data_IF_416232745423
#
_entry.id   IF_416232745423
#
_cell.length_a   1.000
_cell.length_b   1.000
_cell.length_c   1.000
_cell.angle_alpha   90.00
_cell.angle_beta   90.00
_cell.angle_gamma   90.00
#
_symmetry.space_group_name_H-M   'P 1'
#
loop_
_entity.id
_entity.type
_entity.pdbx_description
1 polymer ?
#
# COMPACT_ATOMS: atom_id res chain seq x y z
N UNK A 1 37.58 1.62 29.41
CA UNK A 1 36.51 0.26 30.23
C UNK A 1 35.05 0.92 28.92
N UNK A 2 34.96 0.17 28.12
CA UNK A 2 33.50 0.22 26.80
C UNK A 2 32.24 0.61 27.84
N UNK A 3 31.64 1.32 27.42
CA UNK A 3 30.56 1.58 28.15
C UNK A 3 29.50 0.28 28.27
N UNK A 4 29.06 -0.15 29.09
CA UNK A 4 27.36 -0.92 28.75
C UNK A 4 26.54 -0.91 28.01
N UNK A 5 26.03 -0.08 27.72
CA UNK A 5 25.31 0.62 27.00
C UNK A 5 25.63 0.98 25.95
N UNK A 6 26.62 1.17 25.43
CA UNK A 6 27.01 0.84 24.06
C UNK A 6 27.43 -0.13 23.76
N UNK A 7 27.73 -0.94 24.43
CA UNK A 7 27.77 -2.65 24.36
C UNK A 7 26.88 -3.31 23.96
N UNK A 8 25.54 -2.77 24.55
CA UNK A 8 23.84 -3.64 24.53
C UNK A 8 23.49 -3.48 23.23
N UNK A 9 23.68 -1.47 22.83
CA UNK A 9 23.01 -1.34 21.51
C UNK A 9 23.56 -2.39 20.38
N UNK A 10 25.51 -2.14 20.52
CA UNK A 10 25.48 -2.57 19.80
C UNK A 10 25.49 -4.38 19.50
N UNK A 11 25.10 -4.73 20.42
CA UNK A 11 24.68 -6.63 19.98
C UNK A 11 23.54 -6.06 19.53
N UNK A 12 22.21 -5.39 19.94
CA UNK A 12 21.13 -5.34 19.26
C UNK A 12 21.19 -5.05 17.79
N UNK A 13 21.84 -4.22 17.57
CA UNK A 13 22.19 -3.84 16.01
C UNK A 13 22.76 -4.97 15.09
N UNK A 14 23.44 -6.19 15.98
CA UNK A 14 24.14 -7.35 15.14
C UNK A 14 23.09 -8.47 15.32
N UNK A 15 21.92 -8.60 16.15
CA UNK A 15 20.88 -9.50 16.52
C UNK A 15 20.23 -9.30 15.70
N UNK A 16 19.45 -8.41 15.82
CA UNK A 16 18.35 -7.94 15.40
C UNK A 16 18.32 -6.71 14.42
N UNK A 17 17.53 -7.42 12.83
CA UNK A 17 17.43 -6.21 11.50
C UNK A 17 16.64 -5.42 11.55
N UNK A 18 15.81 -5.55 12.64
CA UNK A 18 14.56 -4.92 12.80
C UNK A 18 15.06 -3.07 13.90
N UNK A 19 16.13 -3.53 14.75
CA UNK A 19 16.68 -2.29 15.16
C UNK A 19 17.97 -1.95 14.28
N UNK A 20 18.55 -2.84 13.03
CA UNK A 20 19.25 -2.33 12.59
C UNK A 20 18.92 -0.87 11.12
N UNK A 21 17.50 -1.21 10.64
CA UNK A 21 17.18 -1.02 9.76
C UNK A 21 16.78 0.72 9.85
N UNK A 22 16.28 0.96 11.27
CA UNK A 22 16.31 2.36 11.08
C UNK A 22 17.88 3.13 11.24
N UNK A 23 18.59 2.36 11.68
CA UNK A 23 20.09 2.81 12.08
C UNK A 23 20.58 2.98 10.53
N UNK A 24 20.87 1.93 9.59
CA UNK A 24 20.65 1.80 7.68
C UNK A 24 20.18 2.88 7.36
N UNK A 25 18.82 3.19 7.43
CA UNK A 25 18.29 4.55 6.96
C UNK A 25 19.07 6.33 7.51
N UNK A 26 19.22 6.38 8.59
CA UNK A 26 19.88 7.50 8.98
C UNK A 26 21.30 7.84 8.61
N UNK A 27 22.26 6.41 8.79
CA UNK A 27 23.53 6.66 8.08
C UNK A 27 23.40 7.11 6.54
N UNK A 28 22.74 6.42 5.67
CA UNK A 28 22.48 6.62 4.10
C UNK A 28 21.88 8.29 3.36
N UNK A 29 21.05 8.39 4.77
CA UNK A 29 20.59 10.16 4.18
C UNK A 29 20.47 10.41 5.63
N UNK A 30 21.82 11.22 5.53
CA UNK A 30 22.30 12.14 6.67
C UNK A 30 21.33 13.90 6.45
N UNK A 31 21.01 14.21 7.23
CA UNK A 31 19.94 15.22 6.99
C UNK A 31 18.68 15.19 6.61
N UNK A 32 18.31 13.88 6.24
CA UNK A 32 16.02 13.68 6.44
C UNK A 32 16.28 12.79 8.06
N UNK A 33 15.20 13.31 8.58
CA UNK A 33 14.69 12.79 9.94
C UNK A 33 13.93 11.68 9.73
N UNK A 34 14.33 10.50 10.65
CA UNK A 34 14.09 9.84 10.33
C UNK A 34 12.27 9.43 11.52
N UNK A 35 11.81 9.46 10.73
CA UNK A 35 10.05 9.47 10.71
C UNK A 35 9.66 7.83 11.01
N UNK A 36 9.89 7.23 12.61
CA UNK A 36 9.51 5.80 12.57
C UNK A 36 8.33 5.38 12.45
N UNK A 37 7.71 4.74 12.15
CA UNK A 37 6.87 3.59 12.10
C UNK A 37 6.78 2.15 12.54
N UNK A 38 5.50 2.02 12.62
CA UNK A 38 5.84 0.42 13.00
C UNK A 38 5.60 -0.64 11.96
N UNK A 39 5.15 -0.36 11.10
CA UNK A 39 5.45 -0.84 9.51
C UNK A 39 6.68 -1.45 9.53
N UNK A 40 7.47 -0.69 9.52
CA UNK A 40 9.02 -1.03 9.31
C UNK A 40 9.86 -2.26 10.81
N UNK A 41 8.84 -2.13 12.20
CA UNK A 41 9.06 -3.37 12.55
C UNK A 41 8.53 -3.83 12.26
N UNK A 42 7.51 -4.37 11.58
CA UNK A 42 6.77 -5.39 11.25
C UNK A 42 7.81 -6.20 9.48
N UNK A 43 8.21 -5.39 9.22
CA UNK A 43 9.09 -5.80 7.92
C UNK A 43 10.61 -6.22 8.92
N UNK A 44 10.86 -5.51 10.19
CA UNK A 44 11.89 -6.46 10.17
C UNK A 44 12.08 -7.32 11.24
N UNK A 45 10.55 -7.63 11.89
CA UNK A 45 10.26 -9.20 12.07
C UNK A 45 10.17 -10.22 10.97
N UNK A 46 9.70 -10.19 9.95
CA UNK A 46 9.39 -10.99 8.80
C UNK A 46 10.78 -10.92 8.11
N UNK A 47 11.52 -9.90 7.85
CA UNK A 47 13.19 -10.35 7.48
C UNK A 47 14.22 -11.19 8.74
N UNK A 48 13.78 -10.63 10.26
CA UNK A 48 14.43 -11.60 10.73
C UNK A 48 14.12 -13.38 10.61
N UNK A 49 12.52 -13.45 10.72
CA UNK A 49 12.15 -14.76 10.52
C UNK A 49 12.83 -15.58 9.09
N UNK A 50 13.35 -14.70 8.06
CA UNK A 50 14.09 -15.03 6.81
C UNK A 50 15.46 -15.27 7.20
N UNK A 51 16.13 -14.33 7.46
CA UNK A 51 17.32 -14.80 8.35
C UNK A 51 17.57 -16.42 9.00
N UNK A 52 16.70 -16.22 10.16
CA UNK A 52 16.68 -17.78 11.02
C UNK A 52 16.36 -18.62 9.99
N UNK A 53 15.28 -18.76 8.97
CA UNK A 53 14.68 -19.66 8.01
C UNK A 53 13.99 -20.17 8.28
N UNK A 54 12.46 -19.76 9.37
CA UNK A 54 11.48 -19.79 9.92
C UNK A 54 10.78 -19.64 9.09
N UNK A 55 10.87 -18.50 7.69
CA UNK A 55 10.59 -18.23 6.97
C UNK A 55 10.97 -17.96 5.91
N UNK A 56 10.70 -19.13 4.36
CA UNK A 56 11.75 -19.02 3.34
C UNK A 56 11.29 -18.54 2.14
N UNK A 57 9.94 -17.91 2.19
CA UNK A 57 9.06 -17.55 0.87
C UNK A 57 8.29 -16.45 1.66
N UNK A 58 8.88 -15.24 1.45
CA UNK A 58 8.40 -14.34 2.01
C UNK A 58 7.75 -12.85 0.46
N UNK A 59 6.67 -12.19 0.73
CA UNK A 59 6.14 -11.31 0.12
C UNK A 59 5.82 -10.64 0.89
N UNK A 60 6.14 -9.18 0.89
CA UNK A 60 6.24 -7.40 1.26
C UNK A 60 5.27 -6.99 0.31
N UNK A 61 3.94 -6.55 0.43
CA UNK A 61 3.51 -5.52 -0.15
C UNK A 61 3.29 -4.24 0.57
N UNK A 62 3.49 -3.20 0.40
CA UNK A 62 3.57 -1.81 1.29
C UNK A 62 2.95 -0.92 -0.14
N UNK A 63 2.86 0.58 -0.09
CA UNK A 63 2.64 1.25 -0.42
C UNK A 63 4.08 1.85 -1.04
N UNK A 64 3.94 3.04 -1.78
CA UNK A 64 5.20 3.48 -2.61
C UNK A 64 5.74 4.29 -1.54
N UNK A 65 7.04 4.39 -1.09
CA UNK A 65 7.92 5.51 -0.38
C UNK A 65 7.75 5.09 1.27
N UNK A 66 7.37 3.49 1.27
CA UNK A 66 7.22 2.98 2.72
C UNK A 66 8.52 2.63 3.24
N UNK A 67 9.38 2.77 2.60
CA UNK A 67 10.91 2.20 2.69
C UNK A 67 11.28 0.93 2.30
N UNK A 68 9.86 -0.38 2.36
CA UNK A 68 10.30 -1.33 1.86
C UNK A 68 11.38 -1.70 1.54
N UNK A 69 11.93 -1.20 0.02
CA UNK A 69 12.97 -1.49 -0.66
C UNK A 69 14.08 -1.27 -0.28
N UNK A 70 14.59 -0.15 0.58
CA UNK A 70 15.47 0.11 1.68
C UNK A 70 15.71 -0.78 2.31
N UNK A 71 14.63 -1.35 3.16
CA UNK A 71 14.51 -2.45 3.98
C UNK A 71 15.11 -3.86 3.59
N UNK A 72 14.33 -4.14 2.82
CA UNK A 72 14.66 -5.41 2.69
C UNK A 72 16.06 -5.70 1.11
N UNK A 73 16.01 -4.68 0.16
CA UNK A 73 16.92 -4.34 -0.69
C UNK A 73 18.61 -4.11 -0.70
N UNK A 74 18.71 -3.16 0.50
CA UNK A 74 19.58 -2.56 0.86
C UNK A 74 20.19 -2.71 2.05
N UNK A 75 19.27 -2.63 3.14
CA UNK A 75 19.72 -2.72 4.51
C UNK A 75 19.86 -4.18 5.07
N UNK A 76 18.77 -4.53 4.79
CA UNK A 76 19.04 -6.56 5.38
C UNK A 76 19.97 -7.08 4.52
N UNK A 77 20.48 -6.99 3.36
CA UNK A 77 21.23 -7.57 2.91
C UNK A 77 22.37 -7.37 3.42
N UNK A 78 22.84 -6.40 3.46
CA UNK A 78 23.99 -5.45 4.26
C UNK A 78 23.75 -6.29 5.63
N UNK A 79 23.06 -5.94 6.58
CA UNK A 79 23.15 -6.48 7.54
C UNK A 79 23.59 -8.19 7.47
N UNK A 80 22.42 -9.02 6.43
CA UNK A 80 22.96 -10.30 6.21
C UNK A 80 24.65 -10.91 6.43
N UNK A 81 25.30 -9.86 5.30
CA UNK A 81 26.75 -9.88 5.17
C UNK A 81 27.55 -9.94 5.95
N UNK A 82 27.12 -8.27 6.88
CA UNK A 82 27.66 -8.51 8.50
C UNK A 82 27.57 -9.79 9.22
N UNK A 83 26.51 -10.45 9.49
CA UNK A 83 26.12 -11.39 10.42
C UNK A 83 26.76 -12.83 9.93
N UNK A 84 26.53 -12.79 8.70
CA UNK A 84 27.08 -14.32 8.30
C UNK A 84 27.88 -13.80 6.76
N UNK A 85 29.10 -13.33 6.84
CA UNK A 85 29.93 -12.74 5.62
C UNK A 85 30.08 -13.84 4.14
N UNK A 86 29.58 -15.43 4.82
CA UNK A 86 29.67 -16.23 4.04
C UNK A 86 28.62 -16.06 2.85
N UNK A 87 27.49 -15.58 3.11
CA UNK A 87 26.19 -15.85 2.54
C UNK A 87 26.51 -15.16 0.87
N UNK A 88 25.40 -15.92 0.30
CA UNK A 88 25.68 -15.31 -0.81
C UNK A 88 23.89 -14.90 -1.48
N UNK A 89 24.24 -13.60 -1.59
CA UNK A 89 22.62 -13.04 -2.14
C UNK A 89 22.76 -12.11 -3.45
N UNK A 90 21.46 -12.59 -4.00
CA UNK A 90 21.07 -12.02 -5.07
C UNK A 90 20.35 -10.95 -5.21
N UNK A 91 20.26 -9.76 -5.72
CA UNK A 91 19.06 -8.76 -5.30
C UNK A 91 18.68 -8.31 -6.52
N UNK A 92 17.28 -8.72 -7.14
CA UNK A 92 16.94 -8.71 -8.37
C UNK A 92 16.34 -7.38 -8.62
N UNK A 93 16.40 -6.26 -9.27
CA UNK A 93 15.58 -5.24 -9.31
C UNK A 93 15.09 -4.96 -10.86
N UNK A 94 13.53 -4.50 -11.14
CA UNK A 94 12.98 -4.77 -12.70
C UNK A 94 13.65 -4.21 -13.53
N UNK A 95 14.62 -2.99 -13.32
CA UNK A 95 15.51 -2.24 -14.20
C UNK A 95 16.99 -1.59 -13.80
N UNK A 96 17.54 -2.01 -14.51
CA UNK A 96 19.27 -1.31 -14.55
C UNK A 96 19.40 -0.62 -13.63
N UNK A 97 18.73 0.40 -13.48
CA UNK A 97 18.94 2.01 -12.59
C UNK A 97 18.52 1.53 -11.53
N UNK A 98 17.40 0.90 -11.29
CA UNK A 98 17.00 0.92 -9.71
C UNK A 98 18.11 0.01 -8.99
N UNK A 99 18.34 -1.50 -9.68
CA UNK A 99 19.73 -2.17 -9.35
C UNK A 99 20.44 -1.72 -9.05
N UNK A 100 21.54 -0.47 -10.13
CA UNK A 100 22.48 -0.13 -9.71
C UNK A 100 22.42 0.92 -8.75
N UNK A 101 21.40 1.93 -8.30
CA UNK A 101 21.14 3.22 -7.26
C UNK A 101 20.81 1.96 -5.96
N UNK A 102 19.64 0.87 -5.64
CA UNK A 102 20.06 -0.06 -4.47
C UNK A 102 21.43 -0.62 -4.13
N UNK A 103 22.47 -0.69 -5.52
CA UNK A 103 23.83 -1.72 -5.16
C UNK A 103 24.87 -0.07 -4.50
N UNK A 104 24.70 0.93 -5.02
CA UNK A 104 25.64 1.77 -4.30
C UNK A 104 25.07 2.38 -3.61
N UNK A 105 23.97 2.44 -2.73
CA UNK A 105 23.49 2.82 -1.23
C UNK A 105 24.12 1.39 -0.37
N UNK A 106 23.80 0.00 -0.99
CA UNK A 106 24.31 -1.30 0.06
C UNK A 106 26.09 -1.16 0.23
N UNK A 107 26.43 -0.69 -1.06
CA UNK A 107 27.69 -0.20 -1.03
C UNK A 107 28.52 0.81 -0.04
N UNK A 108 27.71 2.45 -0.20
CA UNK A 108 27.44 3.53 1.06
C UNK A 108 27.23 2.95 2.32
N UNK A 109 26.37 2.11 2.45
CA UNK A 109 26.44 1.40 4.03
C UNK A 109 27.29 0.53 4.49
N UNK A 110 27.91 0.09 3.87
CA UNK A 110 28.90 -1.35 3.94
C UNK A 110 30.05 -0.62 4.38
N UNK A 111 30.75 0.49 3.33
CA UNK A 111 31.93 1.21 3.60
C UNK A 111 31.81 2.48 4.69
N UNK A 112 30.19 2.76 4.97
CA UNK A 112 29.98 3.55 6.50
C UNK A 112 31.18 3.58 7.87
N UNK A 113 31.56 4.39 8.48
CA UNK A 113 32.26 3.76 9.70
C UNK A 113 31.68 3.41 10.60
N UNK A 114 30.31 3.85 10.66
CA UNK A 114 29.29 3.06 12.27
C UNK A 114 29.06 0.98 11.64
N UNK A 115 28.93 1.11 10.49
CA UNK A 115 28.80 0.05 9.40
C UNK A 115 29.90 -1.13 10.22
N UNK A 116 31.27 -0.57 9.60
CA UNK A 116 32.37 -0.92 9.64
C UNK A 116 32.93 -1.05 11.11
N UNK A 117 32.53 -0.17 12.59
CA UNK A 117 32.23 -0.37 13.84
C UNK A 117 31.81 -1.50 13.99
N UNK A 118 30.16 -2.08 13.78
CA UNK A 118 29.28 -2.94 13.81
C UNK A 118 30.24 -4.38 13.49
N UNK A 119 30.67 -4.08 11.93
CA UNK A 119 30.95 -5.35 11.66
C UNK A 119 32.44 -5.29 11.11
N UNK A 120 33.08 -5.22 11.97
CA UNK A 120 34.69 -5.14 11.45
C UNK A 120 35.56 -6.06 10.47
N UNK A 121 35.06 -7.57 10.42
CA UNK A 121 35.35 -8.41 9.64
C UNK A 121 34.94 -8.02 8.38
N UNK A 122 33.49 -7.65 7.73
CA UNK A 122 33.26 -7.82 7.01
C UNK A 122 33.37 -6.35 5.75
N UNK A 123 34.65 -6.39 5.15
CA UNK A 123 35.68 -5.49 4.11
C UNK A 123 35.17 -5.70 3.19
N UNK A 124 34.48 -4.86 2.29
CA UNK A 124 34.00 -5.08 0.92
C UNK A 124 34.93 -5.08 0.15
N UNK A 125 35.27 -5.72 -1.16
CA UNK A 125 35.64 -5.44 -2.17
C UNK A 125 34.47 -5.51 -3.30
N UNK A 126 34.99 -4.67 -3.93
CA UNK A 126 33.57 -4.30 -5.75
C UNK A 126 33.99 -4.11 -6.43
N UNK A 127 33.02 -4.58 -7.17
CA UNK A 127 32.89 -4.43 -8.82
C UNK A 127 31.87 -4.22 -9.71
N UNK A 128 31.41 -3.91 -10.66
CA UNK A 128 30.41 -3.60 -11.14
C UNK A 128 28.76 -4.33 -10.90
N UNK A 129 28.24 -3.91 -10.46
CA UNK A 129 26.97 -4.80 -9.85
C UNK A 129 27.63 -5.75 -9.37
N UNK A 130 28.76 -6.35 -8.21
CA UNK A 130 28.71 -7.06 -7.24
C UNK A 130 29.66 -6.09 -5.92
N UNK A 131 29.47 -6.66 -4.94
CA UNK A 131 30.39 -6.65 -3.57
C UNK A 131 30.65 -8.18 -3.09
N UNK A 132 31.54 -8.23 -2.65
CA UNK A 132 31.73 -9.55 -2.20
C UNK A 132 33.04 -9.44 -0.69
N UNK A 133 33.05 -10.34 -0.08
CA UNK A 133 33.90 -10.45 1.18
C UNK A 133 34.74 -11.59 1.29
N UNK A 134 36.26 -11.56 1.96
CA UNK A 134 36.77 -12.73 2.03
C UNK A 134 36.40 -13.73 2.55
N UNK A 135 35.64 -14.06 2.81
CA UNK A 135 35.06 -15.17 3.54
C UNK A 135 34.23 -15.68 2.52
N UNK A 136 34.06 -15.50 1.42
CA UNK A 136 33.02 -16.01 0.46
C UNK A 136 31.91 -15.84 -0.29
N UNK A 137 31.59 -14.97 1.11
CA UNK A 137 30.05 -14.41 0.84
C UNK A 137 29.59 -12.75 -0.23
N UNK A 138 29.12 -12.62 -0.93
CA UNK A 138 28.56 -12.18 -1.84
C UNK A 138 27.31 -11.00 -1.94
N UNK A 139 26.81 -9.84 -2.50
CA UNK A 139 26.05 -9.32 -2.93
C UNK A 139 25.41 -9.02 -4.45
N UNK A 140 25.46 -9.40 -5.15
CA UNK A 140 24.93 -9.28 -6.61
C UNK A 140 23.78 -8.17 -6.66
N UNK A 141 24.09 -7.40 -7.59
CA UNK A 141 22.25 -6.39 -8.00
C UNK A 141 22.46 -7.32 -9.34
N UNK A 142 21.01 -7.34 -9.80
CA UNK A 142 20.94 -7.63 -11.17
C UNK A 142 19.50 -7.44 -11.62
N UNK A 143 18.89 -7.73 -12.85
CA UNK A 143 17.87 -7.52 -13.19
C UNK A 143 17.34 -8.83 -14.04
N UNK A 144 15.97 -8.70 -14.16
CA UNK A 144 15.16 -9.84 -14.91
C UNK A 144 15.73 -10.43 -15.99
N UNK A 145 16.23 -9.22 -17.24
CA UNK A 145 17.25 -9.78 -18.40
C UNK A 145 18.13 -10.11 -17.89
N UNK A 146 18.69 -9.82 -16.75
CA UNK A 146 20.74 -10.59 -16.95
C UNK A 146 20.49 -11.99 -17.11
N UNK A 147 22.12 -12.35 -17.13
CA UNK A 147 22.16 -13.72 -17.24
C UNK A 147 22.36 -14.37 -16.05
N UNK A 148 21.04 -14.90 -15.41
CA UNK A 148 21.58 -15.95 -13.86
C UNK A 148 22.29 -17.34 -13.89
N UNK A 149 22.75 -17.74 -15.31
CA UNK A 149 23.34 -18.65 -15.32
C UNK A 149 24.91 -18.77 -14.41
N UNK A 150 25.18 -19.59 -13.50
CA UNK A 150 26.51 -19.79 -12.85
C UNK A 150 25.96 -19.23 -11.81
N UNK A 151 25.62 -18.37 -11.53
CA UNK A 151 25.25 -17.79 -10.08
C UNK A 151 24.57 -18.71 -9.01
N UNK A 152 24.80 -18.78 -7.47
CA UNK A 152 24.10 -19.80 -6.95
C UNK A 152 24.27 -18.65 -5.61
N UNK A 153 22.78 -18.42 -4.98
CA UNK A 153 22.15 -17.91 -3.86
C UNK A 153 22.14 -18.59 -2.92
N UNK A 154 22.34 -18.06 -1.15
CA UNK A 154 21.35 -19.01 -0.37
C UNK A 154 19.99 -18.07 0.04
N UNK A 155 20.00 -16.71 -0.79
CA UNK A 155 19.12 -15.75 -0.22
C UNK A 155 18.71 -14.72 -1.96
N UNK A 156 17.72 -14.88 -2.48
CA UNK A 156 17.10 -14.04 -3.60
C UNK A 156 16.59 -12.93 -2.84
N UNK A 157 16.42 -11.74 -3.15
CA UNK A 157 15.76 -10.86 -3.35
C UNK A 157 15.12 -10.07 -4.51
N UNK A 158 13.82 -10.32 -4.64
CA UNK A 158 13.61 -9.76 -5.81
C UNK A 158 12.55 -7.86 -5.53
N UNK A 159 12.99 -7.27 -6.48
CA UNK A 159 12.15 -5.78 -5.63
C UNK A 159 11.85 -4.88 -6.98
N UNK A 160 10.27 -4.73 -6.77
CA UNK A 160 9.64 -4.03 -7.89
C UNK A 160 10.25 -4.91 -9.48
N UNK A 161 9.39 -5.94 -9.85
CA UNK A 161 10.53 -7.32 -11.00
C UNK A 161 9.71 -6.39 -12.29
N UNK A 162 8.55 -5.05 -12.02
CA UNK A 162 8.22 -4.98 -13.33
C UNK A 162 7.70 -3.91 -12.82
N UNK A 163 7.99 -2.69 -13.74
CA UNK A 163 7.72 -1.18 -13.66
C UNK A 163 6.04 -0.70 -13.41
N UNK A 164 5.57 0.31 -12.65
CA UNK A 164 4.34 0.29 -12.55
C UNK A 164 3.71 0.98 -13.92
N UNK A 165 4.63 1.44 -15.21
CA UNK A 165 3.59 2.11 -16.51
C UNK A 165 3.67 0.67 -16.83
N UNK A 166 4.32 -0.31 -16.85
CA UNK A 166 4.27 -1.55 -17.77
C UNK A 166 2.77 -2.66 -17.05
N UNK A 167 2.11 -2.09 -15.94
CA UNK A 167 1.08 -2.60 -14.84
C UNK A 167 -0.02 -3.33 -16.02
N UNK A 168 -0.71 -2.50 -16.95
CA UNK A 168 -1.70 -3.03 -17.39
C UNK A 168 -1.63 -3.70 -19.26
N UNK A 169 -0.07 -3.72 -19.00
CA UNK A 169 0.57 -4.66 -20.51
C UNK A 169 0.55 -6.35 -19.63
N UNK A 170 -0.94 -6.92 -20.05
CA UNK A 170 -0.76 -8.49 -20.01
C UNK A 170 0.49 -9.58 -20.14
N UNK A 171 1.24 -8.83 -21.29
CA UNK A 171 2.00 -10.06 -22.06
C UNK A 171 3.39 -9.44 -21.27
N UNK A 172 3.49 -8.14 -20.39
CA UNK A 172 4.92 -7.98 -19.39
C UNK A 172 4.73 -8.61 -18.08
N UNK A 173 3.75 -8.50 -17.87
CA UNK A 173 3.38 -9.48 -16.65
C UNK A 173 3.77 -10.91 -17.03
N UNK A 174 2.86 -11.29 -17.66
CA UNK A 174 3.10 -12.90 -17.70
C UNK A 174 4.42 -13.00 -18.48
N UNK A 175 5.23 -12.38 -18.75
CA UNK A 175 6.57 -12.83 -19.22
C UNK A 175 7.48 -12.65 -17.36
N UNK A 176 7.24 -11.79 -16.75
CA UNK A 176 7.97 -11.57 -15.29
C UNK A 176 7.63 -13.19 -14.56
N UNK A 177 6.07 -13.67 -14.61
CA UNK A 177 5.72 -14.80 -13.88
C UNK A 177 6.50 -16.02 -14.71
N UNK A 178 6.63 -16.02 -16.48
CA UNK A 178 7.67 -17.19 -16.30
C UNK A 178 8.89 -17.12 -16.45
N UNK A 179 9.59 -16.06 -16.33
CA UNK A 179 11.01 -15.90 -15.79
C UNK A 179 10.85 -15.99 -14.29
N UNK A 180 10.21 -15.38 -13.78
CA UNK A 180 9.91 -16.36 -12.13
C UNK A 180 10.17 -18.05 -12.09
N UNK A 181 9.48 -18.58 -12.84
CA UNK A 181 9.40 -19.90 -12.79
C UNK A 181 10.46 -20.87 -13.24
N UNK A 182 10.66 -20.01 -14.53
CA UNK A 182 12.15 -20.81 -14.79
C UNK A 182 13.51 -20.97 -14.62
N UNK A 183 13.42 -19.37 -13.44
CA UNK A 183 14.98 -19.11 -13.28
C UNK A 183 15.19 -18.94 -11.84
N UNK A 184 14.11 -18.50 -11.11
CA UNK A 184 14.72 -17.98 -9.64
C UNK A 184 14.81 -19.45 -8.88
N UNK A 185 13.63 -20.39 -8.81
CA UNK A 185 14.17 -21.25 -7.80
C UNK A 185 15.53 -22.19 -7.67
N UNK A 186 15.47 -22.22 -9.21
CA UNK A 186 16.86 -23.23 -9.50
C UNK A 186 18.32 -22.08 -9.17
N UNK A 187 18.32 -21.09 -8.74
CA UNK A 187 19.33 -20.33 -8.11
C UNK A 187 19.53 -20.46 -6.85
N UNK A 188 18.85 -21.22 -6.03
CA UNK A 188 19.64 -21.72 -4.77
C UNK A 188 20.02 -22.32 -4.56
N UNK A 189 21.35 -22.36 -3.74
CA UNK A 189 22.49 -22.98 -3.87
C UNK A 189 21.61 -24.57 -3.00
N UNK A 190 21.24 -24.25 -1.68
CA UNK A 190 20.06 -25.37 -1.02
C UNK A 190 18.61 -25.05 -1.85
N UNK A 191 17.82 -25.74 -2.25
CA UNK A 191 16.24 -25.56 -1.91
C UNK A 191 15.98 -25.60 -0.89
N UNK A 192 16.09 -26.66 -0.02
CA UNK A 192 15.16 -26.41 1.34
C UNK A 192 15.51 -25.83 1.82
N UNK A 193 16.35 -24.96 2.34
CA UNK A 193 16.81 -23.97 3.25
C UNK A 193 17.14 -22.53 2.36
N UNK A 194 17.32 -22.52 1.10
CA UNK A 194 17.20 -21.21 0.53
C UNK A 194 16.13 -20.17 0.53
N UNK A 195 16.27 -18.64 1.12
CA UNK A 195 14.97 -17.74 1.06
C UNK A 195 14.79 -17.12 -0.16
N UNK A 196 13.68 -16.98 -0.42
CA UNK A 196 13.33 -15.75 -1.66
C UNK A 196 12.44 -14.60 -0.98
N UNK A 197 12.62 -13.69 -1.31
CA UNK A 197 11.55 -12.14 -0.61
C UNK A 197 11.74 -11.80 -2.05
N UNK A 198 9.98 -11.37 -1.99
CA UNK A 198 9.63 -10.48 -3.37
C UNK A 198 9.19 -9.61 -2.43
N UNK A 199 9.64 -8.54 -2.85
CA UNK A 199 8.93 -6.64 -2.25
C UNK A 199 8.58 -5.85 -3.43
N UNK A 200 7.73 -5.41 -3.18
CA UNK A 200 7.04 -4.79 -4.66
C UNK A 200 5.72 -4.08 -3.80
N UNK A 201 5.25 -2.97 -4.62
CA UNK A 201 3.29 -3.08 -4.68
C UNK A 201 3.13 -3.60 -5.77
N UNK A 202 1.50 -3.80 -5.25
CA UNK A 202 0.72 -4.47 -6.22
C UNK A 202 0.64 -3.59 -7.47
N UNK A 203 0.61 -3.86 -8.96
CA UNK A 203 0.43 -3.45 -9.73
C UNK A 203 -1.05 -3.56 -10.25
N UNK A 204 -1.24 -5.26 -10.35
CA UNK A 204 -2.74 -5.28 -11.41
C UNK A 204 -3.07 -6.93 -10.95
N UNK A 205 -4.22 -7.50 -11.23
CA UNK A 205 -4.50 -8.60 -10.12
C UNK A 205 -3.86 -9.73 -10.55
N UNK A 206 -3.67 -10.18 -11.75
CA UNK A 206 -2.74 -10.86 -12.15
C UNK A 206 -0.98 -10.78 -12.04
N UNK A 207 -0.46 -9.70 -10.83
CA UNK A 207 0.55 -9.59 -11.26
C UNK A 207 1.48 -10.90 -10.58
N UNK A 208 3.07 -10.64 -10.20
CA UNK A 208 4.08 -11.41 -9.26
C UNK A 208 3.39 -12.25 -7.98
N UNK A 209 2.70 -11.42 -7.03
CA UNK A 209 2.10 -11.50 -5.55
C UNK A 209 1.12 -12.52 -6.21
N UNK A 210 0.42 -12.25 -6.88
CA UNK A 210 -1.11 -13.18 -6.88
C UNK A 210 -0.63 -14.43 -7.37
N UNK A 211 0.37 -14.89 -8.86
CA UNK A 211 0.99 -15.49 -8.91
C UNK A 211 1.51 -16.39 -7.49
N UNK A 212 2.30 -15.76 -6.97
CA UNK A 212 3.33 -16.50 -5.97
C UNK A 212 1.92 -17.16 -4.66
N UNK A 213 1.45 -16.41 -4.70
CA UNK A 213 0.06 -16.43 -3.72
C UNK A 213 -0.41 -17.95 -3.78
N UNK A 214 -1.22 -17.57 -5.36
CA UNK A 214 -2.08 -18.86 -5.78
C UNK A 214 -0.83 -19.86 -5.79
N UNK A 215 -0.24 -20.18 -5.84
CA UNK A 215 0.85 -21.35 -5.72
C UNK A 215 1.64 -21.76 -4.19
N UNK A 216 0.49 -20.98 -3.30
CA UNK A 216 1.05 -21.21 -1.71
C UNK A 216 1.84 -21.19 -1.33
N UNK A 217 2.17 -21.21 0.07
CA UNK A 217 3.60 -21.77 0.92
C UNK A 217 4.22 -20.26 0.87
N UNK A 218 4.12 -19.36 0.85
CA UNK A 218 4.41 -17.75 0.78
C UNK A 218 3.75 -17.00 2.12
N UNK A 219 4.32 -16.63 3.36
CA UNK A 219 4.18 -15.84 4.01
C UNK A 219 3.73 -14.70 3.54
N UNK A 220 2.93 -13.87 3.79
CA UNK A 220 2.59 -12.55 3.24
C UNK A 220 2.16 -11.14 4.25
N UNK A 221 3.12 -10.25 4.49
CA UNK A 221 3.32 -8.86 4.29
C UNK A 221 2.40 -8.28 3.70
N UNK A 222 1.16 -7.66 3.92
CA UNK A 222 0.24 -6.69 3.27
C UNK A 222 -0.23 -5.49 4.10
N UNK A 223 0.76 -4.51 3.64
CA UNK A 223 -0.14 -2.96 4.72
C UNK A 223 -0.49 -2.19 4.18
N UNK A 224 -1.94 -1.90 3.22
CA UNK A 224 -3.07 -0.87 2.94
C UNK A 224 -1.77 0.31 3.38
N UNK A 225 -2.41 1.09 2.18
CA UNK A 225 -1.81 2.88 2.78
C UNK A 225 -2.81 3.38 3.91
N UNK A 226 -4.13 2.96 3.55
CA UNK A 226 -5.14 2.96 4.32
C UNK A 226 -5.84 1.50 4.91
N UNK A 227 -6.17 1.61 6.16
CA UNK A 227 -6.69 0.29 6.95
C UNK A 227 -8.16 -0.02 6.58
N UNK A 228 -8.49 -1.05 6.41
CA UNK A 228 -9.86 -1.76 5.82
C UNK A 228 -10.66 -2.55 7.10
N UNK A 229 -9.74 -2.42 7.83
CA UNK A 229 -9.98 -3.69 9.09
C UNK A 229 -9.02 -3.23 10.16
N UNK A 230 -9.42 -3.55 11.48
CA UNK A 230 -8.94 -3.33 12.90
C UNK A 230 -7.02 -4.23 12.27
N UNK A 231 -6.13 -3.64 12.52
CA UNK A 231 -4.89 -3.80 12.33
C UNK A 231 -4.08 -3.97 13.59
N UNK A 232 -3.23 -5.54 13.93
CA UNK A 232 -2.81 -5.55 15.04
C UNK A 232 -1.23 -6.11 14.78
N UNK A 233 -0.27 -5.43 15.46
CA UNK A 233 1.47 -5.79 15.44
C UNK A 233 1.94 -5.77 17.34
N UNK A 234 1.88 -7.16 17.47
CA UNK A 234 2.70 -7.41 18.81
C UNK A 234 1.56 -7.51 19.57
N UNK A 235 0.56 -8.03 19.34
CA UNK A 235 -1.07 -7.98 20.43
C UNK A 235 -1.57 -6.78 20.61
N UNK A 236 -1.07 -5.93 19.83
CA UNK A 236 -1.60 -4.24 20.00
C UNK A 236 -2.45 -3.58 19.12
N UNK A 237 -3.63 -3.49 19.03
CA UNK A 237 -4.32 -2.65 18.04
C UNK A 237 -2.95 -1.36 17.66
N UNK A 238 -2.95 -1.11 16.31
CA UNK A 238 -1.98 -0.32 15.62
C UNK A 238 -2.54 0.78 14.72
N UNK A 239 -3.88 0.06 13.97
CA UNK A 239 -4.45 0.92 12.97
C UNK A 239 -6.17 0.42 13.09
N UNK A 240 -7.42 1.35 13.18
CA UNK A 240 -8.64 1.19 13.38
C UNK A 240 -8.99 1.25 11.81
N UNK A 241 -9.74 0.73 10.83
CA UNK A 241 -10.61 1.24 9.45
C UNK A 241 -10.65 2.65 8.92
N UNK A 242 -10.47 2.87 8.33
CA UNK A 242 -10.02 4.67 7.81
C UNK A 242 -8.67 5.08 8.06
N UNK A 243 -7.33 4.78 9.13
CA UNK A 243 -6.44 4.79 9.37
C UNK A 243 -5.38 4.87 8.59
N UNK A 244 -4.70 5.94 8.52
CA UNK A 244 -3.67 6.29 7.42
C UNK A 244 -2.45 5.29 7.80
N UNK A 245 -1.38 4.59 7.30
CA UNK A 245 -0.37 3.42 7.46
C UNK A 245 0.93 4.41 8.35
N UNK A 246 1.37 5.87 7.70
CA UNK A 246 1.72 6.37 8.25
C UNK A 246 1.54 8.01 8.31
N UNK A 247 0.86 8.11 9.35
CA UNK A 247 -0.07 9.58 8.85
C UNK A 247 1.05 10.78 9.00
N UNK A 248 1.90 10.67 9.67
CA UNK A 248 3.28 11.69 9.76
C UNK A 248 3.72 11.70 8.51
N UNK A 249 3.60 10.74 7.87
CA UNK A 249 4.35 11.24 6.31
C UNK A 249 3.26 11.63 5.25
N UNK A 250 2.39 11.31 5.22
CA UNK A 250 1.47 10.72 4.09
C UNK A 250 0.25 10.87 4.77
N UNK A 251 -0.92 11.82 5.47
CA UNK A 251 -1.99 11.68 5.81
C UNK A 251 -3.09 11.58 4.86
N UNK A 252 -4.49 11.43 5.57
CA UNK A 252 -5.75 10.97 4.72
C UNK A 252 -6.04 12.34 3.54
N UNK A 253 -5.74 13.07 3.66
CA UNK A 253 -5.86 14.52 2.78
C UNK A 253 -4.84 14.28 1.51
N UNK A 254 -3.57 14.05 1.88
CA UNK A 254 -2.74 13.34 1.21
C UNK A 254 -3.16 13.08 0.28
N UNK A 255 -2.90 11.12 0.80
CA UNK A 255 -3.88 10.04 0.71
C UNK A 255 -4.94 10.09 -0.24
N UNK A 256 -6.03 10.98 -0.68
CA UNK A 256 -7.30 11.49 -1.22
C UNK A 256 -6.63 12.47 -2.17
N UNK A 257 -5.86 12.78 -2.31
CA UNK A 257 -5.33 13.94 -3.52
C UNK A 257 -4.24 13.35 -4.25
N UNK A 258 -3.68 11.90 -3.89
CA UNK A 258 -2.73 11.03 -4.59
C UNK A 258 -4.36 10.05 -5.37
N UNK A 259 -5.16 9.66 -4.57
CA UNK A 259 -5.95 8.90 -4.99
C UNK A 259 -7.02 9.98 -6.29
N UNK A 260 -7.17 10.90 -6.39
CA UNK A 260 -7.95 11.48 -7.50
C UNK A 260 -6.85 11.83 -8.60
N UNK A 261 -5.45 12.16 -8.26
CA UNK A 261 -4.79 12.31 -9.21
C UNK A 261 -4.17 11.22 -9.88
N UNK A 262 -4.37 9.77 -9.39
CA UNK A 262 -3.86 8.67 -9.71
C UNK A 262 -4.77 7.64 -10.70
N UNK A 263 -6.11 7.66 -10.22
CA UNK A 263 -7.34 6.95 -10.32
C UNK A 263 -7.47 6.03 -9.41
N UNK A 264 -8.67 5.65 -9.42
CA UNK A 264 -9.14 4.59 -8.44
C UNK A 264 -8.74 3.35 -8.78
N UNK A 265 -8.48 2.98 -9.64
CA UNK A 265 -7.41 1.47 -10.06
C UNK A 265 -6.44 1.45 -9.65
N UNK A 266 -5.68 2.27 -9.78
CA UNK A 266 -4.46 2.53 -10.13
C UNK A 266 -4.08 2.51 -8.10
N UNK A 267 -4.95 3.57 -7.48
CA UNK A 267 -4.70 3.27 -5.76
C UNK A 267 -4.89 2.32 -5.18
N UNK A 268 -5.79 1.36 -5.60
CA UNK A 268 -6.20 0.38 -5.02
C UNK A 268 -5.18 -0.33 -5.53
N UNK A 269 -4.78 -0.71 -6.43
CA UNK A 269 -3.66 -1.44 -6.50
C UNK A 269 -2.01 -1.49 -6.02
N UNK A 270 -1.88 -0.07 -6.36
CA UNK A 270 -0.56 0.38 -5.20
C UNK A 270 -0.21 1.12 -4.11
N UNK A 271 -1.34 1.69 -3.41
CA UNK A 271 -1.66 1.93 -2.16
C UNK A 271 -2.20 0.73 -1.03
N UNK A 272 -3.36 0.32 -1.72
CA UNK A 272 -3.93 -0.32 -1.24
C UNK A 272 -4.04 -2.01 -1.01
N UNK A 273 -3.25 -2.56 -1.98
CA UNK A 273 -2.56 -3.70 -2.51
C UNK A 273 -3.46 -4.46 -2.59
N UNK A 274 -4.80 -4.12 -3.24
CA UNK A 274 -5.54 -4.71 -3.63
C UNK A 274 -6.51 -4.34 -4.92
N UNK A 275 -5.61 -4.39 -5.86
CA UNK A 275 -5.84 -4.50 -7.37
C UNK A 275 -7.00 -4.95 -7.96
N UNK A 276 -8.08 -4.53 -8.34
CA UNK A 276 -9.31 -5.38 -9.11
C UNK A 276 -9.07 -6.31 -9.87
N UNK A 277 -10.00 -7.00 -9.87
CA UNK A 277 -10.21 -8.41 -10.60
C UNK A 277 -10.66 -7.68 -12.19
N UNK A 278 -10.17 -8.18 -13.45
CA UNK A 278 -10.17 -8.02 -14.72
C UNK A 278 -11.64 -7.55 -15.10
N UNK A 279 -12.70 -8.30 -14.28
CA UNK A 279 -14.07 -7.84 -14.74
C UNK A 279 -14.51 -6.94 -13.90
N UNK A 280 -14.15 -6.69 -12.95
CA UNK A 280 -14.59 -5.85 -11.87
C UNK A 280 -14.35 -4.05 -11.73
N UNK A 281 -13.45 -3.51 -12.87
CA UNK A 281 -12.48 -2.34 -13.07
C UNK A 281 -13.05 -1.68 -13.69
N UNK A 282 -14.22 -2.31 -14.77
CA UNK A 282 -15.07 -1.39 -15.41
C UNK A 282 -16.60 -1.25 -15.39
N UNK A 283 -16.68 -2.31 -14.44
CA UNK A 283 -18.30 -2.54 -14.03
C UNK A 283 -18.58 -1.85 -12.65
N UNK A 284 -19.48 -0.51 -12.34
CA UNK A 284 -20.54 -0.22 -12.11
C UNK A 284 -20.77 -0.83 -10.75
N UNK A 285 -20.54 -1.09 -9.38
CA UNK A 285 -20.61 -1.49 -8.53
C UNK A 285 -22.09 -0.76 -7.65
N UNK A 286 -22.85 -1.71 -8.20
CA UNK A 286 -24.28 -1.57 -7.77
C UNK A 286 -23.95 -1.53 -5.86
N UNK A 287 -25.07 -0.20 -5.48
CA UNK A 287 -25.41 -0.99 -4.26
C UNK A 287 -26.85 -1.29 -3.90
N UNK A 288 -26.76 -2.55 -3.49
CA UNK A 288 -27.72 -3.51 -2.31
C UNK A 288 -29.03 -2.52 -1.92
N UNK A 289 -30.42 -1.97 -1.89
CA UNK A 289 -31.52 -1.01 -1.33
C UNK A 289 -32.12 -2.32 -1.27
N UNK A 290 -32.61 -2.84 -0.23
CA UNK A 290 -33.94 -3.84 0.29
C UNK A 290 -34.69 -2.56 1.70
N UNK A 291 -36.16 -2.39 1.28
CA UNK A 291 -37.67 -1.34 1.73
C UNK A 291 -38.58 -3.17 1.51
N UNK A 292 -38.91 -3.34 3.04
CA UNK A 292 -40.43 -4.17 3.20
C UNK A 292 -41.00 -2.96 1.68
N UNK A 293 -42.13 -3.93 0.82
CA UNK A 293 -43.09 -3.68 0.07
C UNK A 293 -44.56 -3.10 1.25
N UNK A 294 -45.24 -1.95 0.63
CA UNK A 294 -46.06 -1.51 1.36
C UNK A 294 -47.13 -2.21 1.81
N UNK A 295 -46.80 -3.26 0.83
CA UNK A 295 -48.38 -4.64 1.46
C UNK A 295 -47.88 -6.14 1.57
N UNK A 296 -46.59 -5.82 2.28
CA UNK A 296 -45.66 -6.89 3.12
C UNK A 296 -46.72 -7.01 4.22
N UNK A 297 -46.80 -8.10 4.47
CA UNK A 297 -47.46 -8.85 5.62
C UNK A 297 -45.93 -9.05 5.94
N UNK A 298 -46.13 -9.23 8.00
CA UNK A 298 -45.14 -9.70 8.91
C UNK A 298 -44.34 -10.98 8.15
N UNK A 299 -45.04 -11.87 7.69
CA UNK A 299 -44.66 -13.13 7.33
C UNK A 299 -43.82 -13.06 5.92
N UNK A 300 -44.33 -12.25 4.67
CA UNK A 300 -44.16 -12.43 3.64
C UNK A 300 -42.76 -11.03 2.89
N UNK A 301 -41.78 -11.49 2.37
CA UNK A 301 -40.54 -11.08 1.61
C UNK A 301 -40.84 -10.58 0.41
N UNK A 302 -41.59 -9.45 0.29
CA UNK A 302 -42.21 -8.56 -0.87
C UNK A 302 -40.56 -7.48 -1.15
N UNK A 303 -39.74 -8.18 -2.67
CA UNK A 303 -38.48 -7.08 -2.44
C UNK A 303 -38.89 -5.46 -3.62
N UNK A 304 -38.40 -4.62 -3.03
CA UNK A 304 -38.55 -3.72 -3.99
C UNK A 304 -37.78 -3.55 -4.76
N UNK A 305 -37.99 -2.77 -6.31
CA UNK A 305 -37.16 -3.03 -7.16
C UNK A 305 -35.54 -2.68 -7.26
N UNK A 306 -34.60 -3.54 -7.47
CA UNK A 306 -33.02 -3.07 -7.09
C UNK A 306 -32.96 -1.80 -8.46
N UNK A 307 -32.90 -0.38 -7.45
CA UNK A 307 -31.74 0.79 -8.33
C UNK A 307 -30.97 0.24 -8.64
N UNK A 308 -30.43 0.30 -9.61
CA UNK A 308 -29.22 0.06 -10.23
C UNK A 308 -28.66 1.55 -10.77
N UNK A 309 -27.82 2.02 -10.19
CA UNK A 309 -27.34 3.16 -10.59
C UNK A 309 -25.40 3.03 -10.67
N UNK A 310 -25.04 3.45 -11.96
CA UNK A 310 -23.43 3.57 -12.12
C UNK A 310 -23.08 5.05 -11.41
N UNK A 311 -21.75 4.60 -10.47
CA UNK A 311 -21.13 5.70 -10.47
C UNK A 311 -19.41 5.42 -10.38
N UNK A 312 -18.77 6.67 -10.56
CA UNK A 312 -17.51 6.95 -10.78
C UNK A 312 -16.66 6.00 -9.50
N UNK A 313 -15.72 4.96 -10.05
CA UNK A 313 -15.06 4.46 -8.70
C UNK A 313 -14.47 5.30 -7.89
N UNK A 314 -13.96 6.43 -8.44
CA UNK A 314 -13.37 7.06 -7.23
C UNK A 314 -14.25 7.45 -6.35
N UNK A 315 -15.42 8.19 -6.72
CA UNK A 315 -16.61 8.63 -5.75
C UNK A 315 -17.10 7.19 -4.54
N UNK A 316 -17.19 6.28 -5.06
CA UNK A 316 -16.76 4.69 -4.39
C UNK A 316 -15.84 4.77 -3.12
N UNK A 317 -14.63 5.13 -3.61
CA UNK A 317 -13.44 5.09 -3.23
C UNK A 317 -13.26 6.28 -2.19
N UNK A 318 -14.22 7.58 -2.36
CA UNK A 318 -13.97 8.66 -1.41
C UNK A 318 -14.88 8.14 -0.02
N UNK A 319 -15.88 7.71 -0.30
CA UNK A 319 -16.97 7.25 1.00
C UNK A 319 -15.96 6.03 1.66
N UNK A 320 -15.91 4.84 0.58
CA UNK A 320 -15.45 3.80 1.41
C UNK A 320 -14.06 3.99 2.10
N UNK A 321 -13.30 4.56 1.60
CA UNK A 321 -12.14 4.66 2.57
C UNK A 321 -11.49 6.15 2.99
N UNK A 322 -12.32 7.02 2.41
CA UNK A 322 -12.39 8.54 3.36
C UNK A 322 -13.11 9.05 4.49
N UNK A 323 -14.39 8.43 4.04
CA UNK A 323 -15.53 8.26 4.97
C UNK A 323 -16.25 9.98 4.38
N UNK A 324 -15.72 10.00 3.28
CA UNK A 324 -16.44 11.08 2.50
C UNK A 324 -17.52 10.71 1.51
N UNK A 325 -19.02 11.05 2.74
CA UNK A 325 -20.36 10.36 2.50
C UNK A 325 -21.12 11.87 0.82
N UNK A 326 -20.20 10.68 0.07
CA UNK A 326 -21.09 11.39 -1.35
C UNK A 326 -22.42 10.84 -1.06
N UNK A 327 -23.37 11.21 -1.58
CA UNK A 327 -25.13 11.40 -2.20
C UNK A 327 -25.45 9.72 -2.06
N UNK A 328 -24.20 9.03 -2.24
CA UNK A 328 -24.34 7.11 -1.70
C UNK A 328 -24.54 7.27 -0.54
N UNK A 329 -26.06 7.50 -0.37
CA UNK A 329 -26.69 7.18 1.72
C UNK A 329 -26.43 4.73 1.91
N UNK A 330 -25.38 4.98 2.36
CA UNK A 330 -25.68 3.48 3.13
C UNK A 330 -26.08 3.86 4.14
N UNK A 331 -27.62 3.31 3.55
CA UNK A 331 -28.82 3.46 4.96
C UNK A 331 -30.18 3.34 3.70
N UNK A 332 -31.35 2.91 3.91
CA UNK A 332 -32.16 2.84 3.36
C UNK A 332 -32.70 4.38 2.83
N UNK A 333 -33.62 4.22 1.77
CA UNK A 333 -34.54 5.56 2.16
C UNK A 333 -35.47 6.01 3.51
N UNK A 334 -35.59 6.77 3.65
CA UNK A 334 -36.53 7.60 5.18
C UNK A 334 -37.57 6.60 4.72
N UNK A 335 -38.15 5.96 6.18
CA UNK A 335 -39.32 5.12 5.92
C UNK A 335 -40.49 6.23 5.30
N UNK A 336 -40.83 6.25 4.28
CA UNK A 336 -41.74 7.11 3.81
C UNK A 336 -42.78 6.48 3.21
N UNK A 337 -44.27 6.57 2.91
CA UNK A 337 -44.96 5.88 2.52
C UNK A 337 -45.10 5.73 0.90
N UNK A 338 -45.90 4.88 0.49
CA UNK A 338 -45.97 5.01 -1.06
C UNK A 338 -46.21 6.44 -2.02
N UNK A 339 -47.18 7.24 -1.31
CA UNK A 339 -47.44 8.48 -2.26
C UNK A 339 -46.45 9.41 -2.12
N UNK A 340 -45.61 9.32 -1.20
CA UNK A 340 -44.05 9.91 -0.81
C UNK A 340 -43.04 9.50 -1.57
N UNK A 341 -43.05 8.07 -1.89
CA UNK A 341 -42.30 7.66 -2.92
C UNK A 341 -42.40 8.00 -4.20
N UNK A 342 -43.71 7.50 -4.61
CA UNK A 342 -43.90 8.29 -6.13
C UNK A 342 -43.95 9.35 -6.54
N UNK A 343 -44.19 10.59 -5.37
CA UNK A 343 -44.13 11.84 -5.71
C UNK A 343 -42.16 12.40 -5.59
N UNK A 344 -41.69 11.44 -4.82
CA UNK A 344 -40.13 11.95 -4.89
C UNK A 344 -39.60 11.42 -6.30
N UNK A 345 -40.01 10.57 -6.78
CA UNK A 345 -39.45 9.95 -8.09
C UNK A 345 -39.88 10.78 -9.13
N UNK A 346 -40.92 11.38 -8.96
CA UNK A 346 -41.92 12.26 -9.99
C UNK A 346 -41.36 13.53 -10.16
N UNK A 347 -40.52 13.96 -9.05
CA UNK A 347 -39.45 15.23 -8.99
C UNK A 347 -38.05 15.20 -9.42
N UNK A 348 -38.02 13.64 -9.49
CA UNK A 348 -36.66 13.58 -10.30
C UNK A 348 -36.85 13.78 -11.33
N UNK A 349 -37.91 13.86 -12.27
CA UNK A 349 -37.53 13.50 -13.83
C UNK A 349 -38.51 14.13 -14.62
N UNK A 350 -38.85 15.94 -13.42
CA UNK A 350 -39.40 17.04 -14.45
C UNK A 350 -38.09 18.37 -14.76
N UNK A 351 -38.37 18.80 -15.69
CA UNK A 351 -36.80 19.97 -16.18
C UNK A 351 -36.54 20.94 -14.75
N UNK A 352 -37.38 20.74 -14.14
CA UNK A 352 -36.89 21.62 -12.77
C UNK A 352 -36.54 21.14 -11.47
N UNK A 353 -36.41 19.85 -11.50
CA UNK A 353 -35.54 19.33 -10.86
C UNK A 353 -33.91 18.95 -11.26
N UNK A 354 -33.54 19.51 -12.32
CA UNK A 354 -32.17 19.70 -13.11
C UNK A 354 -31.69 21.32 -12.12
N UNK A 355 -31.46 21.24 -11.21
CA UNK A 355 -31.02 22.39 -10.61
C UNK A 355 -29.96 22.89 -11.61
N UNK A 356 -30.14 24.26 -12.53
CA UNK A 356 -28.93 25.41 -12.29
C UNK A 356 -28.72 25.77 -11.55
N UNK A 357 -27.19 26.78 -11.97
CA UNK A 357 -26.73 27.38 -10.61
C UNK A 357 -27.18 28.45 -10.20
N UNK A 358 -27.74 28.66 -8.83
CA UNK A 358 -28.45 30.01 -7.63
C UNK A 358 -27.08 30.91 -7.86
N UNK A 359 -27.71 32.23 -8.26
CA UNK A 359 -26.98 33.21 -7.79
C UNK A 359 -26.55 33.61 -6.45
N UNK A 360 -25.30 34.23 -6.38
CA UNK A 360 -24.86 34.68 -5.11
C UNK A 360 -25.40 35.40 -4.42
N UNK A 361 -25.74 35.85 -2.95
CA UNK A 361 -26.96 36.84 -2.24
C UNK A 361 -25.97 36.50 -0.77
N UNK A 362 -25.07 37.24 -0.39
CA UNK A 362 -24.00 37.90 0.61
C UNK A 362 -24.67 37.50 1.67
N UNK A 363 -23.96 36.68 2.96
CA UNK A 363 -23.98 36.64 4.24
C UNK A 363 -23.19 37.27 5.05
N UNK A 364 -24.15 38.49 5.74
CA UNK A 364 -23.10 38.90 6.93
C UNK A 364 -23.57 38.27 7.91
N UNK A 365 -22.19 38.45 9.25
CA UNK A 365 -21.93 37.57 10.32
C UNK A 365 -22.58 38.27 11.79
N UNK A 366 -23.16 37.53 12.54
CA UNK A 366 -23.45 38.08 13.79
C UNK A 366 -24.39 37.61 14.57
N UNK A 367 -24.15 36.37 15.36
CA UNK A 367 -25.27 35.75 16.36
C UNK A 367 -25.02 34.47 17.36
N UNK A 368 -24.98 34.43 18.04
CA UNK A 368 -24.19 33.75 19.62
C UNK A 368 -24.74 32.50 19.80
N UNK A 369 -24.17 30.94 20.24
CA UNK A 369 -24.26 30.34 20.66
C UNK A 369 -25.16 30.27 21.87
N UNK A 370 -26.43 29.81 21.90
CA UNK A 370 -27.16 29.06 23.63
C UNK A 370 -27.58 27.87 23.54
N UNK A 371 -27.06 27.19 24.57
CA UNK A 371 -27.76 25.83 24.67
C UNK A 371 -29.17 25.50 25.13
N UNK A 372 -29.32 24.48 24.49
CA UNK A 372 -30.67 23.78 24.62
C UNK A 372 -31.69 23.68 26.04
N UNK A 373 -32.89 23.69 25.54
CA UNK A 373 -33.95 23.75 27.18
C UNK A 373 -34.63 22.60 27.01
N UNK A 374 -35.69 21.55 27.91
CA UNK A 374 -35.92 20.50 27.36
C UNK A 374 -37.51 20.91 26.76
N UNK A 375 -37.75 20.65 25.24
CA UNK A 375 -38.91 20.35 25.01
C UNK A 375 -38.74 20.54 23.47
N UNK A 376 -38.22 20.44 22.19
CA UNK A 376 -38.54 21.20 21.05
C UNK A 376 -38.73 19.88 20.04
N UNK A 377 -40.07 19.22 19.36
CA UNK A 377 -39.47 18.80 18.05
C UNK A 377 -38.82 19.07 16.95
N UNK A 378 -37.67 18.89 16.90
CA UNK A 378 -36.67 19.28 16.19
C UNK A 378 -37.48 19.33 14.64
N UNK A 379 -37.63 20.56 14.09
CA UNK A 379 -37.34 20.75 12.80
C UNK A 379 -36.21 20.46 12.18
N UNK A 380 -36.16 18.76 11.63
CA UNK A 380 -34.63 18.73 10.70
C UNK A 380 -34.73 19.82 9.91
N UNK A 381 -33.40 20.77 9.79
CA UNK A 381 -32.92 21.44 8.50
C UNK A 381 -32.18 20.03 8.21
N UNK A 382 -32.92 20.13 6.81
CA UNK A 382 -32.18 19.26 5.76
C UNK A 382 -31.26 20.38 5.20
N UNK A 383 -30.16 20.78 5.48
CA UNK A 383 -28.93 21.37 4.93
C UNK A 383 -28.16 20.06 4.37
N UNK A 384 -28.31 20.00 3.20
CA UNK A 384 -27.30 19.88 2.49
C UNK A 384 -26.44 20.76 2.28
N UNK A 385 -25.48 20.71 3.18
CA UNK A 385 -24.56 21.68 2.84
C UNK A 385 -24.21 21.10 1.50
N UNK A 386 -24.15 22.40 0.88
CA UNK A 386 -23.79 21.91 -0.65
C UNK A 386 -22.45 21.10 -0.95
N UNK A 387 -22.78 19.85 -1.70
CA UNK A 387 -22.17 18.63 -1.95
C UNK A 387 -21.26 19.66 -3.18
N UNK A 388 -20.09 19.91 -2.45
CA UNK A 388 -19.46 21.18 -3.03
C UNK A 388 -19.73 21.05 -4.86
N UNK A 389 -20.39 22.03 -5.06
CA UNK A 389 -20.34 22.26 -6.50
C UNK A 389 -19.19 21.93 -7.41
N UNK A 390 -17.87 22.24 -6.55
CA UNK A 390 -16.21 21.95 -6.78
C UNK A 390 -15.54 20.91 -6.60
N UNK A 391 -16.96 20.13 -6.41
CA UNK A 391 -15.93 18.64 -5.82
C UNK A 391 -16.33 17.72 -6.84
N UNK A 392 -17.63 17.93 -7.51
CA UNK A 392 -18.12 17.05 -8.58
C UNK A 392 -17.67 18.09 -9.75
N UNK A 393 -17.24 19.06 -9.66
CA UNK A 393 -16.64 20.23 -11.06
C UNK A 393 -14.70 20.32 -11.27
N UNK A 394 -14.72 19.68 -10.34
CA UNK A 394 -13.21 19.58 -10.13
C UNK A 394 -12.80 17.92 -10.98
N UNK A 395 -13.96 17.01 -10.88
CA UNK A 395 -13.84 15.85 -11.50
C UNK A 395 -14.43 16.08 -12.87
N UNK A 396 -15.10 17.02 -13.11
CA UNK A 396 -15.31 17.26 -14.77
C UNK A 396 -14.80 18.10 -15.74
N UNK A 397 -13.39 18.25 -14.98
CA UNK A 397 -12.28 18.86 -15.67
C UNK A 397 -11.59 18.49 -16.87
N UNK A 398 -11.91 18.48 -17.75
CA UNK A 398 -11.26 18.03 -19.13
C UNK A 398 -9.88 17.81 -18.85
N UNK A 399 -9.19 16.84 -18.85
CA UNK A 399 -8.20 16.10 -18.92
C UNK A 399 -7.15 16.34 -20.37
N UNK A 400 -7.10 17.77 -20.57
CA UNK A 400 -6.59 18.21 -21.34
C UNK A 400 -6.44 19.96 -22.07
N UNK A 401 -5.01 20.38 -22.12
CA UNK A 401 -4.78 21.66 -22.51
C UNK A 401 -4.44 22.31 -21.32
N UNK A 402 -2.83 22.38 -20.76
CA UNK A 402 -2.07 23.63 -20.22
C UNK A 402 -1.18 23.97 -21.12
N UNK A 403 -1.04 24.88 -21.47
CA UNK A 403 0.45 25.62 -21.84
C UNK A 403 0.86 26.12 -21.18
#
# INVERSE_FOLDING_TARGET
MTDPQAGAIRHMYRTQPGMFLPLAFRLLHPGVSYLHNWSVDVLGEALARCHERQSKRLIINTPQRSLKSVCASVAFPAWVLGVRPESKIMCIAGHRTLAEEQHDLARRLMKHPRYRALFPHARVGESTGRLWLAQGGFRAALTPSDALTGLGADMIIIDDPQSAHDADDPQKGGSIRRWYDGNIYQRLDDKHEGVIIVVMQRLSHDDLTAHLLDQGGWEHVNLPAIAVEDEYHGGRLRRRPGEALHPAREDLTGLRDVMLRMGAKAFMAQYQQAPYPPDQCDTSTGLFHTAPHPDASADEFKYTVPWFGEVEEEVFLLDLLFGERTCIRRGGPPPMTTDEWVAWGDSMTTPEGKHEPAEEESVQPGGECGAPGPGHTDKFHVGCEPCSRENIEALKRPRGMWG
#
